data_IF_204141085509
#
_entry.id   IF_204141085509
#
_cell.length_a   1.000
_cell.length_b   1.000
_cell.length_c   1.000
_cell.angle_alpha   90.00
_cell.angle_beta   90.00
_cell.angle_gamma   90.00
#
_symmetry.space_group_name_H-M   'P 1'
#
loop_
_entity.id
_entity.type
_entity.pdbx_description
1 polymer ?
#
# COMPACT_ATOMS: atom_id res chain seq x y z
N UNK A 1 11.10 -28.64 -0.84
CA UNK A 1 9.48 -28.21 -0.66
C UNK A 1 8.69 -26.91 -1.44
N UNK A 2 8.06 -26.98 -2.05
CA UNK A 2 7.40 -25.92 -2.32
C UNK A 2 7.50 -24.79 -1.82
N UNK A 3 6.61 -24.15 -2.10
CA UNK A 3 5.83 -22.26 -1.32
C UNK A 3 5.69 -22.89 -0.34
N UNK A 4 5.63 -22.98 1.25
CA UNK A 4 5.04 -23.40 2.19
C UNK A 4 4.09 -22.32 2.69
N UNK A 5 2.60 -22.09 2.48
CA UNK A 5 1.65 -21.45 2.39
C UNK A 5 2.09 -20.56 4.39
N UNK A 6 2.61 -21.20 5.11
CA UNK A 6 2.77 -20.56 6.33
C UNK A 6 3.98 -20.16 6.80
N UNK A 7 4.73 -19.98 5.65
CA UNK A 7 5.77 -18.76 5.24
C UNK A 7 5.26 -17.54 4.62
N UNK A 8 4.05 -17.58 4.40
CA UNK A 8 3.27 -16.30 3.74
C UNK A 8 2.82 -15.62 4.97
N UNK A 9 3.51 -14.16 5.04
CA UNK A 9 3.13 -13.58 6.61
C UNK A 9 2.20 -12.66 6.15
N UNK A 10 2.45 -12.17 4.77
CA UNK A 10 1.10 -10.68 4.63
C UNK A 10 0.89 -11.29 3.29
N UNK A 11 -0.29 -10.54 3.13
CA UNK A 11 -0.83 -10.30 1.49
C UNK A 11 -0.97 -8.87 1.04
N UNK A 12 -0.63 -8.65 -0.18
CA UNK A 12 -0.61 -7.36 -0.59
C UNK A 12 -1.68 -7.14 -1.96
N UNK A 13 -2.11 -6.14 -1.79
CA UNK A 13 -3.54 -5.81 -2.85
C UNK A 13 -2.95 -4.74 -3.63
N UNK A 14 -2.50 -4.72 -4.67
CA UNK A 14 -1.84 -3.94 -5.23
C UNK A 14 -2.63 -2.84 -6.24
N UNK A 15 -2.69 -1.41 -6.46
CA UNK A 15 -3.60 -1.12 -7.54
C UNK A 15 -3.16 0.44 -7.89
N UNK A 16 -3.47 1.03 -9.03
CA UNK A 16 -3.08 2.38 -9.09
C UNK A 16 -4.37 3.09 -8.94
N UNK A 17 -4.16 4.65 -8.68
CA UNK A 17 -5.13 5.66 -8.42
C UNK A 17 -4.94 6.87 -9.57
N UNK A 18 -6.11 7.86 -9.70
CA UNK A 18 -5.81 8.85 -10.17
C UNK A 18 -5.22 9.84 -9.57
N UNK A 19 -4.83 10.65 -10.01
CA UNK A 19 -3.89 12.13 -9.70
C UNK A 19 -4.53 12.99 -8.63
N UNK A 20 -6.09 12.85 -8.80
CA UNK A 20 -6.76 13.58 -7.94
C UNK A 20 -8.44 12.86 -8.14
N UNK A 21 -9.14 13.01 -7.10
CA UNK A 21 -10.36 12.52 -6.58
C UNK A 21 -11.42 12.53 -7.64
N UNK A 22 -11.83 11.62 -8.25
CA UNK A 22 -12.94 11.94 -9.12
C UNK A 22 -14.21 12.06 -8.46
N UNK A 23 -15.22 12.67 -9.40
CA UNK A 23 -16.56 13.45 -8.60
C UNK A 23 -16.97 12.39 -7.35
N UNK A 24 -16.95 11.28 -7.69
CA UNK A 24 -17.74 10.09 -7.00
C UNK A 24 -17.02 9.19 -5.62
N UNK A 25 -15.78 9.80 -5.89
CA UNK A 25 -14.49 8.95 -4.90
C UNK A 25 -14.90 10.03 -3.53
N UNK A 26 -14.01 9.22 -2.33
CA UNK A 26 -14.80 9.80 -1.09
C UNK A 26 -13.55 11.19 -1.07
N UNK A 27 -12.85 11.55 -1.79
CA UNK A 27 -12.33 12.63 -1.84
C UNK A 27 -12.25 13.84 -3.32
N UNK A 28 -13.64 14.41 -3.51
CA UNK A 28 -13.80 14.82 -5.20
C UNK A 28 -13.27 16.06 -5.00
N UNK A 29 -12.11 16.09 -6.46
CA UNK A 29 -11.85 16.95 -6.70
C UNK A 29 -10.13 17.49 -6.12
N UNK A 30 -9.81 16.57 -4.38
CA UNK A 30 -8.78 16.62 -4.14
C UNK A 30 -7.35 16.15 -4.88
N UNK A 31 -6.29 16.46 -4.47
CA UNK A 31 -4.63 16.19 -4.92
C UNK A 31 -4.54 14.58 -3.94
N UNK A 32 -4.62 13.91 -4.61
CA UNK A 32 -4.29 12.64 -4.21
C UNK A 32 -2.84 12.41 -3.59
N UNK A 33 -2.29 11.95 -2.27
CA UNK A 33 -0.72 11.48 -2.15
C UNK A 33 -0.38 10.44 -3.19
N UNK A 34 1.30 10.15 -3.42
CA UNK A 34 1.79 9.58 -4.32
C UNK A 34 1.58 7.89 -3.93
N UNK A 35 1.34 7.81 -2.99
CA UNK A 35 0.76 6.15 -2.12
C UNK A 35 0.01 6.38 -0.92
N UNK A 36 -0.75 5.64 -1.43
CA UNK A 36 -1.93 5.47 0.09
C UNK A 36 -1.72 3.67 0.26
N UNK A 37 -1.79 3.46 1.66
CA UNK A 37 -1.98 2.50 2.56
C UNK A 37 -3.02 2.43 3.00
N UNK A 38 -4.07 1.06 3.18
CA UNK A 38 -4.96 1.09 3.39
C UNK A 38 -5.00 -0.75 4.21
N UNK A 39 -5.41 -0.16 5.86
CA UNK A 39 -5.64 -1.29 6.52
C UNK A 39 -7.34 -1.14 7.47
N UNK A 40 -7.98 -0.81 6.78
CA UNK A 40 -9.43 -0.48 7.10
C UNK A 40 -10.19 -1.67 7.77
N UNK A 41 -10.15 -1.36 8.95
CA UNK A 41 -11.18 -2.27 9.82
C UNK A 41 -9.97 -3.52 10.24
N UNK A 42 -8.75 -3.46 10.53
CA UNK A 42 -7.63 -4.09 11.12
C UNK A 42 -6.98 -5.07 10.64
N UNK A 43 -6.88 -4.92 9.00
CA UNK A 43 -6.87 -6.03 8.36
C UNK A 43 -5.10 -6.57 7.93
N UNK A 44 -4.33 -5.61 8.35
CA UNK A 44 -3.30 -5.37 8.90
C UNK A 44 -2.61 -4.89 9.85
N UNK A 45 -1.71 -5.60 10.96
CA UNK A 45 -1.20 -4.84 12.70
C UNK A 45 -1.14 -3.19 11.92
N UNK A 46 -1.11 -2.31 12.68
CA UNK A 46 -0.57 -1.03 13.02
C UNK A 46 0.86 -0.66 12.91
N UNK A 47 1.86 -1.68 13.41
CA UNK A 47 2.53 -1.62 13.35
C UNK A 47 3.68 -1.81 12.29
N UNK A 48 2.55 -2.82 11.45
CA UNK A 48 3.08 -3.35 10.07
C UNK A 48 3.21 -2.40 9.12
N UNK A 49 1.93 -1.69 9.05
CA UNK A 49 1.31 -0.28 8.22
C UNK A 49 2.44 0.70 8.21
N UNK A 50 2.87 0.92 9.98
CA UNK A 50 3.47 1.58 9.79
C UNK A 50 4.93 1.82 9.31
N UNK A 51 5.15 0.88 9.49
CA UNK A 51 6.92 0.29 9.41
C UNK A 51 6.82 0.29 7.48
N UNK A 52 5.63 -0.34 6.80
CA UNK A 52 5.68 -0.37 5.30
C UNK A 52 5.55 1.13 4.68
N UNK A 53 4.87 2.08 5.51
CA UNK A 53 4.83 3.42 5.49
C UNK A 53 6.04 4.55 5.38
N UNK A 54 6.94 3.92 6.37
CA UNK A 54 7.93 4.87 6.45
C UNK A 54 8.90 4.25 5.94
N UNK A 55 8.75 2.87 5.32
CA UNK A 55 10.14 2.28 4.01
C UNK A 55 10.19 2.96 2.77
N UNK A 56 8.44 3.13 2.70
CA UNK A 56 8.04 3.93 1.38
C UNK A 56 8.32 5.47 0.93
N UNK A 57 8.00 5.89 2.21
CA UNK A 57 8.47 7.25 1.97
C UNK A 57 10.06 7.51 2.31
N UNK A 58 11.01 6.93 2.55
CA UNK A 58 12.31 7.07 2.83
C UNK A 58 12.76 6.44 1.04
N UNK A 59 11.99 5.51 -0.05
CA UNK A 59 12.69 5.69 -0.63
C UNK A 59 11.72 6.20 -2.08
N UNK A 60 10.82 6.59 -1.97
CA UNK A 60 10.42 7.24 -2.81
C UNK A 60 10.57 8.91 -2.22
N UNK A 61 10.92 9.08 -1.63
CA UNK A 61 11.24 10.42 -1.11
C UNK A 61 9.75 11.57 -0.63
N UNK A 62 8.60 10.63 -0.05
CA UNK A 62 7.29 11.46 -0.50
C UNK A 62 6.87 11.07 0.48
N UNK A 63 5.73 11.83 0.96
CA UNK A 63 4.78 11.35 2.37
C UNK A 63 3.88 10.15 1.74
N UNK A 64 3.77 8.91 2.52
CA UNK A 64 2.87 8.13 2.46
C UNK A 64 1.58 7.65 3.23
N UNK A 65 0.85 8.01 2.76
CA UNK A 65 -1.00 8.33 3.34
C UNK A 65 -1.31 7.10 3.70
N UNK A 66 -1.70 6.91 4.96
CA UNK A 66 -2.44 5.75 5.74
C UNK A 66 -3.95 5.70 5.83
N UNK A 67 -4.75 5.14 5.20
CA UNK A 67 -6.39 5.52 5.42
C UNK A 67 -7.18 6.50 4.69
N UNK A 68 -6.26 7.39 4.10
CA UNK A 68 -6.60 8.22 3.25
C UNK A 68 -6.33 8.32 1.88
N UNK A 69 -7.31 8.40 0.73
CA UNK A 69 -8.26 8.58 0.73
C UNK A 69 -9.32 7.34 1.08
N UNK A 70 -8.68 6.25 0.70
CA UNK A 70 -9.05 4.93 1.28
C UNK A 70 -9.06 4.14 2.32
N UNK A 71 -9.53 2.79 2.74
CA UNK A 71 -9.50 2.32 3.88
C UNK A 71 -9.14 0.77 3.37
N UNK A 72 -9.31 0.39 2.12
CA UNK A 72 -9.11 -0.99 1.90
C UNK A 72 -10.27 -1.51 0.73
N UNK A 73 -9.77 -2.51 0.36
CA UNK A 73 -11.36 -2.96 -0.76
C UNK A 73 -11.67 -4.32 -0.58
N UNK A 74 -12.82 -5.22 -1.01
CA UNK A 74 -13.15 -6.15 -0.89
C UNK A 74 -12.24 -6.89 -0.71
N UNK A 75 -10.94 -7.16 -1.05
CA UNK A 75 -9.71 -8.49 -1.23
C UNK A 75 -9.55 -8.11 0.22
N UNK A 76 -8.87 -7.08 0.74
CA UNK A 76 -8.19 -6.86 2.10
C UNK A 76 -9.54 -6.90 2.90
N UNK A 77 -10.70 -6.98 3.00
CA UNK A 77 -11.94 -7.08 3.98
C UNK A 77 -12.05 -8.71 3.80
N UNK A 78 -12.36 -8.88 2.50
CA UNK A 78 -12.89 -10.52 2.44
C UNK A 78 -11.62 -11.41 3.26
N UNK A 79 -10.64 -11.45 2.84
CA UNK A 79 -9.17 -12.36 3.06
C UNK A 79 -8.46 -11.71 4.12
N UNK A 80 -8.50 -10.69 5.18
CA UNK A 80 -8.06 -9.96 6.37
C UNK A 80 -7.81 -11.44 7.63
N UNK A 81 -9.54 -11.82 7.52
CA UNK A 81 -9.64 -12.57 8.32
C UNK A 81 -8.52 -13.70 8.23
N UNK A 82 -8.24 -14.43 7.19
CA UNK A 82 -7.33 -15.67 6.94
C UNK A 82 -5.93 -15.45 7.84
N UNK A 83 -5.24 -14.12 6.55
CA UNK A 83 -4.16 -13.60 7.33
C UNK A 83 -3.81 -11.76 7.11
N UNK A 84 -3.20 -11.79 7.58
CA UNK A 84 -3.28 -9.75 7.62
C UNK A 84 -2.84 -9.86 6.13
N UNK A 85 -3.58 -8.54 5.56
CA UNK A 85 -3.56 -7.84 4.06
C UNK A 85 -3.31 -6.56 4.25
N UNK A 86 -3.18 -5.84 3.03
CA UNK A 86 -2.67 -4.74 3.06
C UNK A 86 -2.85 -3.81 1.86
N UNK A 87 -3.64 -2.81 1.25
CA UNK A 87 -3.97 -2.63 0.13
C UNK A 87 -2.71 -1.27 -0.04
N UNK A 88 -1.83 -1.78 -0.91
CA UNK A 88 -1.58 -0.34 -1.69
C UNK A 88 -1.62 0.37 -3.18
N UNK A 89 -2.59 1.71 -3.16
CA UNK A 89 -2.53 2.67 -4.17
C UNK A 89 -1.26 3.49 -4.31
N UNK A 90 -1.13 2.90 -5.86
CA UNK A 90 0.21 4.32 -6.40
C UNK A 90 -0.60 5.13 -7.09
N UNK A 91 -0.30 6.17 -7.06
CA UNK A 91 -0.79 7.58 -8.22
C UNK A 91 -0.73 7.38 -9.40
N UNK A 92 -1.29 7.30 -10.54
CA UNK A 92 -0.98 7.32 -11.62
C UNK A 92 -0.21 8.77 -12.65
N UNK A 93 0.18 9.36 -11.71
CA UNK A 93 0.97 10.63 -11.71
C UNK A 93 1.99 10.19 -12.54
N UNK A 94 2.76 11.17 -13.82
CA UNK A 94 3.41 11.20 -14.57
C UNK A 94 4.63 11.96 -14.36
N UNK A 95 4.65 12.13 -13.16
CA UNK A 95 5.88 12.75 -12.72
C UNK A 95 7.39 12.04 -12.22
N UNK A 96 6.68 10.52 -12.19
CA UNK A 96 7.52 9.52 -12.04
C UNK A 96 7.89 8.44 -12.83
N UNK A 97 8.60 7.80 -13.61
CA UNK A 97 8.80 6.82 -14.68
C UNK A 97 7.89 5.83 -14.05
N UNK A 98 7.43 5.06 -14.57
CA UNK A 98 6.67 3.62 -13.99
C UNK A 98 7.90 2.87 -13.75
N UNK A 99 9.05 2.79 -14.45
CA UNK A 99 10.31 2.27 -14.29
C UNK A 99 10.95 2.55 -12.52
N UNK A 100 10.56 4.08 -12.00
CA UNK A 100 10.66 4.49 -11.30
C UNK A 100 10.20 4.00 -9.72
N UNK A 101 8.77 4.42 -10.31
CA UNK A 101 7.62 3.30 -9.21
C UNK A 101 8.05 2.08 -8.83
N UNK A 102 8.34 1.23 -9.64
CA UNK A 102 8.33 -0.17 -9.86
C UNK A 102 9.70 -0.58 -8.74
N UNK A 103 10.82 0.31 -9.38
CA UNK A 103 12.14 0.24 -8.46
C UNK A 103 11.45 0.22 -7.01
N UNK A 104 11.02 1.91 -7.06
CA UNK A 104 10.83 2.02 -5.02
C UNK A 104 10.48 1.61 -4.27
N UNK A 105 9.47 0.97 -5.13
CA UNK A 105 8.25 -0.12 -4.60
C UNK A 105 9.09 -1.18 -4.27
N UNK A 106 9.56 -2.12 -5.00
CA UNK A 106 10.19 -3.19 -4.59
C UNK A 106 11.50 -3.16 -3.78
N UNK A 107 11.60 -1.99 -3.69
CA UNK A 107 13.15 -1.52 -2.80
C UNK A 107 12.39 -1.37 -1.27
N UNK A 108 11.20 -0.20 -1.60
CA UNK A 108 10.72 -0.47 -0.06
C UNK A 108 9.93 -1.88 0.66
N UNK A 109 9.48 -2.55 -0.18
CA UNK A 109 8.88 -3.94 0.22
C UNK A 109 9.89 -4.62 1.01
N UNK A 110 11.19 -4.21 0.08
CA UNK A 110 12.56 -5.19 0.61
C UNK A 110 12.65 -4.85 1.85
N UNK A 111 13.22 -3.37 1.99
CA UNK A 111 13.43 -2.79 3.32
C UNK A 111 12.63 -3.47 4.33
N UNK A 112 10.99 -3.37 4.40
CA UNK A 112 10.22 -3.52 4.85
C UNK A 112 10.06 -5.17 5.91
N UNK A 113 10.55 -5.85 4.80
CA UNK A 113 10.39 -7.42 5.08
C UNK A 113 11.46 -7.65 6.08
N UNK A 114 12.75 -6.94 5.69
CA UNK A 114 13.96 -7.06 6.54
C UNK A 114 13.65 -6.52 8.03
N UNK A 115 12.72 -5.71 8.38
CA UNK A 115 12.03 -4.93 9.44
C UNK A 115 11.50 -5.21 10.06
N UNK A 116 10.67 -6.45 9.46
CA UNK A 116 9.51 -7.05 10.34
C UNK A 116 9.97 -8.27 10.19
N UNK A 117 9.98 -8.84 9.40
CA UNK A 117 10.11 -10.79 9.16
C UNK A 117 11.30 -10.83 9.11
#
# INVERSE_FOLDING_TARGET
AGADTRSIKLGIDCHTMSVIGPPLAPDPGRKRPLICLSNGNGTCPEEWISSLASCLAIVFKEQVAINTPFRGGHITRSHGVEMPWVQIEISQTDAYSNAFKRNCMLDGLQRFCHTVF
#
